data_IF_758908379139
#
_entry.id   IF_758908379139
#
_cell.length_a   1.000
_cell.length_b   1.000
_cell.length_c   1.000
_cell.angle_alpha   90.00
_cell.angle_beta   90.00
_cell.angle_gamma   90.00
#
_symmetry.space_group_name_H-M   'P 1'
#
loop_
_entity.id
_entity.type
_entity.pdbx_description
1 polymer ?
#
# COMPACT_ATOMS: atom_id res chain seq x y z
N UNK A 1 -10.01 -4.15 4.51
CA UNK A 1 -8.34 -3.82 4.29
C UNK A 1 -7.32 -5.20 4.68
N UNK A 2 -6.40 -5.64 3.88
CA UNK A 2 -6.09 -6.42 4.00
C UNK A 2 -4.96 -6.61 4.97
N UNK A 3 -4.01 -5.34 5.45
CA UNK A 3 -3.68 -5.84 5.88
C UNK A 3 -3.98 -4.67 7.60
N UNK A 4 -4.82 -4.65 7.87
CA UNK A 4 -5.71 -3.81 8.72
C UNK A 4 -5.29 -4.78 10.39
N UNK A 5 -4.77 -5.97 10.46
CA UNK A 5 -4.51 -6.89 11.55
C UNK A 5 -2.59 -7.51 10.68
N UNK A 6 -2.02 -6.97 11.05
CA UNK A 6 -0.38 -7.26 10.31
C UNK A 6 -0.21 -8.74 11.01
N UNK A 7 -0.27 -9.49 12.24
CA UNK A 7 0.25 -10.53 12.53
C UNK A 7 -1.16 -11.59 11.77
N UNK A 8 -2.37 -11.74 11.39
CA UNK A 8 -3.10 -12.40 10.94
C UNK A 8 -2.95 -12.42 9.28
N UNK A 9 -2.44 -11.40 8.73
CA UNK A 9 -2.35 -11.31 7.12
C UNK A 9 -0.90 -12.26 6.80
N UNK A 10 0.28 -12.00 7.98
CA UNK A 10 1.05 -13.07 7.71
C UNK A 10 1.16 -14.38 8.29
N UNK A 11 0.28 -14.75 9.06
CA UNK A 11 -0.02 -16.22 9.44
C UNK A 11 -1.00 -16.48 8.05
N UNK A 12 -2.38 -15.99 7.24
CA UNK A 12 -2.93 -16.09 6.29
C UNK A 12 -1.96 -16.72 5.25
N UNK A 13 -1.06 -15.54 5.12
CA UNK A 13 0.05 -15.90 4.16
C UNK A 13 0.83 -17.30 4.25
N UNK A 14 1.80 -17.52 5.50
CA UNK A 14 2.21 -18.67 5.82
C UNK A 14 0.92 -19.76 5.69
N UNK A 15 -0.07 -20.03 6.33
CA UNK A 15 -0.97 -21.18 5.65
C UNK A 15 -0.97 -21.51 4.14
N UNK A 16 -1.72 -20.67 3.63
CA UNK A 16 -1.70 -20.46 1.83
C UNK A 16 -0.22 -21.55 1.62
N UNK A 17 0.97 -21.27 1.89
CA UNK A 17 2.20 -21.65 1.65
C UNK A 17 2.33 -23.15 1.99
N UNK A 18 1.98 -23.47 3.53
CA UNK A 18 2.03 -24.51 3.89
C UNK A 18 1.14 -25.66 3.43
N UNK A 19 -0.18 -24.97 2.87
CA UNK A 19 -1.26 -26.09 2.22
C UNK A 19 -1.01 -26.01 0.95
N UNK A 20 0.09 -25.41 0.50
CA UNK A 20 0.02 -25.80 -1.33
C UNK A 20 -0.65 -25.22 -2.15
N UNK A 21 -1.41 -24.02 -1.48
CA UNK A 21 -2.81 -23.42 -2.21
C UNK A 21 -2.33 -21.76 -2.37
N UNK A 22 -0.95 -21.55 -2.88
CA UNK A 22 -0.37 -20.65 -3.43
C UNK A 22 0.31 -20.41 -4.85
N UNK A 23 -0.83 -21.57 -5.74
CA UNK A 23 -0.77 -21.73 -6.97
C UNK A 23 -1.58 -21.17 -7.80
N UNK A 24 -2.59 -20.32 -7.12
CA UNK A 24 -3.71 -19.33 -7.77
C UNK A 24 -3.00 -18.28 -7.66
N UNK A 25 -3.32 -17.25 -8.30
CA UNK A 25 -2.40 -15.73 -8.30
C UNK A 25 -3.63 -15.30 -8.20
N UNK A 26 -3.55 -14.12 -7.13
CA UNK A 26 -4.47 -13.19 -6.30
C UNK A 26 -3.75 -11.75 -6.16
N UNK A 27 -4.47 -10.73 -6.07
CA UNK A 27 -4.03 -9.82 -5.91
C UNK A 27 -4.72 -9.14 -4.57
N UNK A 28 -4.35 -7.49 -4.39
CA UNK A 28 -5.18 -7.25 -3.21
C UNK A 28 -5.95 -5.83 -3.87
N UNK A 29 -7.25 -6.23 -4.37
CA UNK A 29 -7.83 -4.98 -5.11
C UNK A 29 -8.52 -3.74 -4.57
N UNK A 30 -8.63 -4.33 -2.80
CA UNK A 30 -8.83 -2.89 -2.10
C UNK A 30 -7.44 -2.37 -2.14
N UNK A 31 -6.98 -0.88 -1.73
CA UNK A 31 -6.28 -0.07 -1.04
C UNK A 31 -5.75 -0.85 0.38
N UNK A 32 -4.50 -1.44 0.29
CA UNK A 32 -3.99 -1.45 1.77
C UNK A 32 -3.31 -0.08 2.32
N UNK A 33 -3.47 -0.24 3.82
CA UNK A 33 -2.96 1.09 4.76
C UNK A 33 -1.67 0.91 4.52
N UNK A 34 -0.81 1.98 3.84
CA UNK A 34 0.55 1.92 3.63
C UNK A 34 1.57 1.89 5.03
N UNK A 35 0.73 2.35 6.07
CA UNK A 35 1.43 2.47 7.61
C UNK A 35 1.45 1.34 8.32
N UNK A 36 0.55 0.19 7.59
CA UNK A 36 0.46 -1.22 8.58
C UNK A 36 1.40 -2.53 7.71
N UNK A 37 2.60 -1.78 7.06
CA UNK A 37 3.36 -2.98 6.31
C UNK A 37 5.24 -2.87 6.98
N UNK A 38 5.57 -3.89 6.44
CA UNK A 38 7.21 -4.40 6.39
C UNK A 38 7.32 -5.29 5.03
N UNK A 39 8.95 -5.51 5.17
CA UNK A 39 9.11 -6.40 4.00
C UNK A 39 9.29 -7.53 4.55
N UNK A 40 8.94 -8.46 5.61
CA UNK A 40 8.43 -9.30 5.68
C UNK A 40 6.69 -9.81 5.03
N UNK A 41 6.29 -8.88 5.59
CA UNK A 41 4.55 -9.10 4.96
C UNK A 41 4.73 -9.69 3.22
N UNK A 42 5.59 -8.39 2.33
CA UNK A 42 5.27 -8.23 1.26
C UNK A 42 5.93 -9.60 0.84
N UNK A 43 7.10 -10.60 1.35
CA UNK A 43 7.93 -11.58 0.67
C UNK A 43 6.92 -12.50 1.14
N UNK A 44 6.22 -12.67 2.08
CA UNK A 44 5.06 -13.87 2.19
C UNK A 44 4.03 -13.83 1.76
N UNK A 45 3.11 -12.30 1.08
CA UNK A 45 2.53 -12.74 0.15
C UNK A 45 2.91 -12.84 -1.10
N UNK A 46 4.11 -12.66 -1.65
CA UNK A 46 5.09 -12.58 -2.88
C UNK A 46 4.85 -14.34 -2.76
N UNK A 47 5.44 -14.94 -1.95
CA UNK A 47 5.58 -16.48 -1.67
C UNK A 47 4.29 -17.09 -1.51
N UNK A 48 3.09 -16.48 -1.05
CA UNK A 48 1.60 -16.72 -1.07
C UNK A 48 1.00 -16.63 -2.46
N UNK A 49 1.49 -16.52 -3.02
CA UNK A 49 0.82 -16.07 -4.78
C UNK A 49 0.27 -14.93 -4.70
N UNK A 50 0.59 -13.68 -4.14
CA UNK A 50 0.37 -12.55 -4.67
C UNK A 50 0.96 -11.87 -5.74
N UNK A 51 0.65 -11.00 -6.73
CA UNK A 51 1.00 -10.71 -7.90
C UNK A 51 1.22 -9.50 -7.65
N UNK A 52 0.29 -8.81 -7.37
CA UNK A 52 0.04 -7.07 -7.24
C UNK A 52 -0.48 -6.41 -5.95
N UNK A 53 -0.08 -5.23 -4.98
CA UNK A 53 -0.51 -4.74 -4.05
C UNK A 53 -0.68 -3.17 -4.43
N UNK A 54 -2.23 -2.84 -4.07
CA UNK A 54 -2.36 -1.41 -3.85
C UNK A 54 -2.48 -0.47 -2.73
N UNK A 55 -2.20 0.47 -2.46
CA UNK A 55 -2.27 1.07 -1.33
C UNK A 55 -3.26 2.74 -1.75
N UNK A 56 -3.76 2.88 -0.75
CA UNK A 56 -4.19 3.83 -0.45
C UNK A 56 -3.30 5.20 -0.17
N UNK A 57 -3.16 5.61 -0.92
CA UNK A 57 -1.97 6.81 -1.49
C UNK A 57 -2.75 7.95 -0.49
N UNK A 58 -3.62 8.27 -1.48
CA UNK A 58 -4.79 9.64 -1.39
C UNK A 58 -4.59 10.72 -1.54
N UNK A 59 -3.41 11.22 -1.10
CA UNK A 59 -2.41 12.76 -1.67
C UNK A 59 -1.06 12.92 -1.51
N UNK A 60 -0.29 13.56 -2.12
CA UNK A 60 1.15 14.15 -2.24
C UNK A 60 1.58 15.23 -0.92
N UNK A 61 0.55 15.55 -0.53
CA UNK A 61 0.91 17.04 0.09
C UNK A 61 0.45 16.78 2.01
N UNK A 62 1.40 17.07 2.99
CA UNK A 62 1.78 16.44 4.15
C UNK A 62 0.60 17.13 5.14
N UNK A 63 0.47 18.47 4.57
CA UNK A 63 -0.82 18.98 5.86
C UNK A 63 -2.51 18.22 5.20
N UNK A 64 -2.46 17.96 3.79
CA UNK A 64 -3.53 17.07 3.19
C UNK A 64 -3.62 16.00 4.27
N UNK A 65 -2.83 15.27 4.55
CA UNK A 65 -2.61 13.59 4.57
C UNK A 65 -3.08 13.83 6.39
N UNK A 66 -2.45 14.97 7.01
CA UNK A 66 -2.51 15.40 8.72
C UNK A 66 -3.94 16.07 8.73
N UNK A 67 -4.48 16.59 8.03
CA UNK A 67 -5.70 17.72 8.64
C UNK A 67 -6.64 16.96 8.19
N UNK A 68 -7.16 16.78 6.79
CA UNK A 68 -8.03 16.48 5.84
C UNK A 68 -8.55 14.86 5.96
N UNK A 69 -7.51 14.13 5.66
CA UNK A 69 -7.25 12.93 5.22
C UNK A 69 -7.12 12.14 6.37
N UNK A 70 -6.73 12.52 7.43
CA UNK A 70 -6.42 11.91 8.83
C UNK A 70 -5.93 10.58 9.16
N UNK A 71 -5.56 10.14 8.24
CA UNK A 71 -5.41 8.22 8.38
C UNK A 71 -3.78 7.85 8.59
N UNK A 72 -3.49 9.47 9.25
CA UNK A 72 -2.19 8.70 9.90
C UNK A 72 -0.83 8.46 9.47
N UNK A 73 -1.14 8.69 8.29
CA UNK A 73 0.13 8.64 7.24
C UNK A 73 0.74 9.26 6.78
N UNK A 74 2.18 8.99 7.03
CA UNK A 74 3.24 9.96 6.07
C UNK A 74 3.65 9.70 4.70
N UNK A 75 4.01 10.73 4.34
CA UNK A 75 4.71 10.54 2.48
C UNK A 75 5.83 9.47 2.68
N UNK A 76 7.24 9.32 3.46
CA UNK A 76 7.90 8.51 3.74
C UNK A 76 7.34 6.99 4.36
N UNK A 77 6.21 6.57 4.89
CA UNK A 77 5.50 5.56 5.23
C UNK A 77 5.27 5.16 3.92
N UNK A 78 4.55 5.75 2.51
CA UNK A 78 4.41 5.68 1.82
C UNK A 78 5.25 5.27 0.41
N UNK A 79 6.51 6.13 0.59
CA UNK A 79 7.78 5.49 -0.26
C UNK A 79 8.71 4.39 0.14
N UNK A 80 8.54 4.13 1.92
CA UNK A 80 9.09 2.81 2.27
C UNK A 80 7.70 1.70 1.89
N UNK A 81 7.14 1.33 2.14
CA UNK A 81 5.69 0.40 1.38
C UNK A 81 6.11 0.27 0.24
N UNK A 82 6.01 1.25 -0.83
CA UNK A 82 6.57 1.17 -2.56
C UNK A 82 7.62 -0.14 -2.60
N UNK A 83 8.75 0.80 -1.80
CA UNK A 83 10.06 0.55 -1.99
C UNK A 83 10.08 -0.88 -1.63
N UNK A 84 9.67 -1.83 -0.50
CA UNK A 84 9.54 -2.75 0.42
C UNK A 84 8.71 -3.93 -0.52
N UNK A 85 7.38 -3.47 -1.27
CA UNK A 85 6.95 -4.14 -1.81
C UNK A 85 7.45 -4.74 -3.64
N UNK A 86 8.47 -3.56 -4.01
CA UNK A 86 9.00 -3.44 -5.08
C UNK A 86 10.44 -4.58 -4.87
N UNK A 87 10.97 -4.88 -3.67
CA UNK A 87 12.24 -5.66 -3.38
C UNK A 87 11.46 -6.79 -2.95
N UNK A 88 10.35 -6.77 -2.70
CA UNK A 88 9.61 -8.51 -3.06
C UNK A 88 9.06 -8.72 -3.71
N UNK A 89 9.52 -8.01 -5.36
CA UNK A 89 8.83 -8.57 -6.73
C UNK A 89 7.72 -8.38 -6.34
N UNK A 90 6.78 -7.94 -5.83
CA UNK A 90 5.12 -7.59 -6.72
C UNK A 90 4.84 -6.43 -7.31
N UNK A 91 4.20 -5.97 -8.05
CA UNK A 91 3.77 -5.26 -8.69
C UNK A 91 3.36 -4.19 -7.98
N UNK A 92 3.08 -2.90 -7.96
CA UNK A 92 2.74 -1.90 -6.87
C UNK A 92 1.86 -1.42 -7.81
N UNK A 93 0.65 -0.55 -7.14
CA UNK A 93 -0.66 0.54 -7.54
C UNK A 93 -0.67 1.52 -6.28
N UNK A 94 -0.92 3.13 -6.65
CA UNK A 94 -1.44 3.73 -6.16
C UNK A 94 -2.90 4.01 -6.15
N UNK A 95 -3.77 4.46 -5.30
CA UNK A 95 -4.83 5.28 -5.29
C UNK A 95 -4.39 6.23 -4.64
N UNK A 96 -4.95 7.51 -5.35
CA UNK A 96 -4.75 9.11 -5.38
C UNK A 96 -6.29 9.47 -5.69
N UNK A 97 -6.73 10.25 -4.75
CA UNK A 97 -7.85 11.52 -4.88
C UNK A 97 -7.59 12.69 -4.90
N UNK A 98 -8.20 13.80 -6.27
CA UNK A 98 -8.12 14.54 -6.41
C UNK A 98 -9.19 15.62 -6.20
N UNK A 99 -8.90 17.06 -5.95
CA UNK A 99 -10.15 17.88 -5.62
C UNK A 99 -11.39 17.66 -3.93
N UNK A 100 -10.25 17.47 -2.70
CA UNK A 100 -10.73 17.26 -1.91
C UNK A 100 -10.90 18.29 -1.44
N UNK A 101 -11.75 18.20 0.01
CA UNK A 101 -11.72 19.66 0.79
C UNK A 101 -10.59 20.09 1.10
N UNK A 102 -10.28 21.36 1.01
CA UNK A 102 -8.78 21.79 0.72
C UNK A 102 -7.70 21.90 -0.22
N UNK A 103 -7.85 20.60 -1.21
CA UNK A 103 -7.27 20.68 -2.34
C UNK A 103 -6.93 21.96 -3.13
N UNK A 104 -5.93 22.46 -3.48
CA UNK A 104 -5.56 23.13 -4.75
C UNK A 104 -4.73 22.88 -5.82
N UNK A 105 -4.03 23.75 -6.70
CA UNK A 105 -3.46 23.34 -7.75
C UNK A 105 -2.59 23.06 -7.39
N UNK A 106 -1.34 23.46 -6.25
CA UNK A 106 -0.60 23.00 -5.90
C UNK A 106 -0.44 21.73 -4.76
N UNK A 107 -1.34 21.35 -3.99
CA UNK A 107 -1.38 20.22 -3.60
C UNK A 107 -1.53 19.14 -4.25
N UNK A 108 -2.51 19.14 -5.52
CA UNK A 108 -2.98 18.22 -6.56
C UNK A 108 -1.47 17.76 -7.46
N UNK A 109 -0.39 18.76 -7.50
CA UNK A 109 0.45 18.85 -8.35
C UNK A 109 1.63 17.73 -7.28
N UNK A 110 2.00 18.33 -6.35
CA UNK A 110 2.88 17.14 -5.41
C UNK A 110 2.25 16.02 -5.58
N UNK A 111 0.42 15.75 -5.41
CA UNK A 111 0.07 14.32 -5.67
C UNK A 111 0.65 13.69 -6.62
N UNK A 112 0.81 14.62 -7.70
CA UNK A 112 1.15 14.22 -9.02
C UNK A 112 2.90 13.98 -9.39
N UNK A 113 3.61 14.93 -8.47
CA UNK A 113 5.14 14.17 -8.37
C UNK A 113 5.15 13.08 -7.86
N UNK A 114 4.65 12.84 -6.66
CA UNK A 114 4.76 11.57 -5.76
C UNK A 114 4.42 10.61 -6.41
N UNK A 115 3.11 10.77 -7.23
CA UNK A 115 2.59 9.19 -8.31
C UNK A 115 4.14 9.32 -9.12
N UNK A 116 4.92 10.23 -9.77
CA UNK A 116 6.09 9.99 -10.28
C UNK A 116 7.04 9.02 -10.14
N UNK A 117 7.33 8.92 -8.70
CA UNK A 117 8.36 8.41 -8.22
C UNK A 117 8.31 7.11 -7.98
#
# INVERSE_FOLDING_TARGET
IWNLKLPRAKELCRRLIAEGLNTVPWVTVHGMKVNHTDLELFQLMRAAGCKRVGFGVENGDESMLRNVIRKGQTLDQVREAFANAKAAGLQTMGFFIFGMPGDNEETMEKTIQLALE
#
